data_IF_242871516460
#
_entry.id   IF_242871516460
#
_cell.length_a   1.000
_cell.length_b   1.000
_cell.length_c   1.000
_cell.angle_alpha   90.00
_cell.angle_beta   90.00
_cell.angle_gamma   90.00
#
_symmetry.space_group_name_H-M   'P 1'
#
loop_
_entity.id
_entity.type
_entity.pdbx_description
1 polymer ?
#
# COMPACT_ATOMS: atom_id res chain seq x y z
N UNK A 1 -9.74 -17.34 -17.05
CA UNK A 1 -8.95 -18.04 -15.31
C UNK A 1 -10.13 -16.51 -14.74
N UNK A 2 -10.99 -17.13 -13.69
CA UNK A 2 -11.93 -16.25 -12.49
C UNK A 2 -11.15 -14.88 -12.40
N UNK A 3 -9.82 -14.87 -11.52
CA UNK A 3 -9.36 -14.34 -11.26
C UNK A 3 -9.08 -12.33 -11.90
N UNK A 4 -9.06 -13.32 -13.22
CA UNK A 4 -8.30 -12.18 -14.13
C UNK A 4 -9.14 -10.76 -14.20
N UNK A 5 -10.54 -10.97 -14.11
CA UNK A 5 -11.62 -10.02 -14.29
C UNK A 5 -11.52 -9.12 -13.40
N UNK A 6 -10.90 -9.22 -11.94
CA UNK A 6 -10.82 -8.97 -10.63
C UNK A 6 -9.20 -8.13 -10.51
N UNK A 7 -8.33 -8.22 -11.61
CA UNK A 7 -7.65 -7.82 -11.14
C UNK A 7 -7.19 -6.15 -12.43
N UNK A 8 -6.96 -4.99 -11.76
CA UNK A 8 -6.60 -3.78 -12.32
C UNK A 8 -5.35 -3.84 -12.79
N UNK A 9 -4.31 -3.94 -12.17
CA UNK A 9 -3.06 -4.12 -12.74
C UNK A 9 -2.04 -4.85 -11.64
N UNK A 10 -1.06 -5.38 -12.08
CA UNK A 10 0.47 -6.20 -11.99
C UNK A 10 1.24 -5.92 -11.62
N UNK A 11 1.90 -5.77 -10.65
CA UNK A 11 3.29 -4.81 -10.52
C UNK A 11 4.07 -6.20 -10.78
N UNK A 12 5.68 -5.65 -11.17
CA UNK A 12 6.91 -6.63 -11.22
C UNK A 12 7.46 -6.18 -9.90
N UNK A 13 7.59 -7.86 -9.20
CA UNK A 13 8.25 -7.62 -8.00
C UNK A 13 9.95 -8.03 -8.24
N UNK A 14 10.78 -7.86 -7.16
CA UNK A 14 12.05 -7.60 -6.79
C UNK A 14 12.94 -8.83 -7.45
N UNK A 15 11.79 -10.18 -7.21
CA UNK A 15 12.61 -11.37 -7.79
C UNK A 15 12.55 -11.79 -9.15
N UNK A 16 11.70 -11.20 -9.97
CA UNK A 16 11.25 -11.20 -11.26
C UNK A 16 12.51 -10.43 -12.33
N UNK A 17 13.30 -9.32 -11.20
CA UNK A 17 14.68 -8.66 -11.46
C UNK A 17 15.37 -9.56 -11.83
N UNK A 18 15.55 -10.69 -11.48
CA UNK A 18 16.58 -11.89 -11.34
C UNK A 18 16.53 -12.49 -13.14
N UNK A 19 15.48 -12.22 -13.16
CA UNK A 19 15.09 -13.59 -14.77
C UNK A 19 14.86 -12.13 -16.13
N UNK A 20 15.72 -11.11 -15.89
CA UNK A 20 15.78 -9.69 -17.02
C UNK A 20 16.48 -10.94 -18.17
N UNK A 21 17.69 -11.67 -18.22
CA UNK A 21 18.23 -12.02 -19.30
C UNK A 21 17.10 -13.19 -20.47
N UNK A 22 16.23 -13.69 -19.60
CA UNK A 22 14.99 -14.69 -19.91
C UNK A 22 13.94 -13.96 -20.19
N UNK A 23 13.09 -12.17 -19.68
CA UNK A 23 12.75 -11.83 -20.51
C UNK A 23 11.97 -11.09 -19.10
N UNK A 24 10.55 -10.95 -19.11
CA UNK A 24 9.60 -10.30 -18.47
C UNK A 24 8.60 -10.85 -18.03
N UNK A 25 8.78 -12.33 -16.58
CA UNK A 25 7.43 -12.92 -17.09
C UNK A 25 6.11 -12.15 -15.98
N UNK A 26 6.75 -11.47 -15.36
CA UNK A 26 5.68 -10.36 -15.39
C UNK A 26 4.77 -10.04 -16.44
N UNK A 27 5.31 -9.30 -17.21
CA UNK A 27 4.68 -9.02 -18.35
C UNK A 27 3.81 -9.52 -19.46
N UNK A 28 4.62 -10.88 -19.48
CA UNK A 28 3.87 -12.22 -20.49
C UNK A 28 3.02 -13.07 -19.70
N UNK A 29 2.58 -12.70 -18.55
CA UNK A 29 1.64 -12.66 -17.62
C UNK A 29 0.62 -11.63 -18.01
N UNK A 30 0.92 -10.90 -17.59
CA UNK A 30 -0.94 -9.42 -17.91
C UNK A 30 -0.59 -9.78 -19.13
N UNK A 31 0.05 -10.28 -20.19
CA UNK A 31 -0.12 -10.07 -21.88
C UNK A 31 -1.60 -11.54 -21.62
N UNK A 32 -1.16 -12.48 -21.24
CA UNK A 32 -1.73 -13.66 -20.92
C UNK A 32 -3.29 -13.71 -20.94
N UNK A 33 -3.28 -13.02 -19.47
CA UNK A 33 -4.46 -12.57 -18.24
C UNK A 33 -5.10 -11.08 -19.44
N UNK A 34 -4.83 -10.28 -20.04
CA UNK A 34 -5.50 -9.16 -20.59
C UNK A 34 -5.24 -7.87 -19.68
N UNK A 35 -4.41 -7.92 -18.53
CA UNK A 35 -4.36 -6.84 -17.38
C UNK A 35 -3.27 -5.94 -17.29
N UNK A 36 -3.68 -5.08 -17.30
CA UNK A 36 -2.00 -3.96 -17.17
C UNK A 36 -1.16 -4.00 -16.40
N UNK A 37 -0.15 -4.33 -17.01
CA UNK A 37 1.30 -4.14 -16.35
C UNK A 37 1.82 -3.15 -15.87
N UNK A 38 1.85 -2.63 -14.42
CA UNK A 38 2.18 -1.44 -13.49
C UNK A 38 4.06 -1.44 -13.16
N UNK A 39 5.05 -2.09 -14.21
CA UNK A 39 6.53 -2.40 -13.50
C UNK A 39 6.53 -2.36 -12.48
N UNK A 40 7.58 -1.65 -11.35
CA UNK A 40 7.79 -1.87 -10.34
C UNK A 40 7.02 -1.49 -9.39
N UNK A 41 6.42 -0.28 -10.06
CA UNK A 41 5.45 1.02 -9.23
C UNK A 41 4.34 1.24 -10.58
N UNK A 42 3.12 1.58 -10.28
CA UNK A 42 1.67 2.22 -10.64
C UNK A 42 1.34 3.26 -9.84
N UNK A 43 0.69 4.17 -10.72
CA UNK A 43 -0.49 4.97 -10.27
C UNK A 43 -1.65 4.43 -11.02
N UNK A 44 -2.79 3.99 -9.79
CA UNK A 44 -3.94 3.48 -10.36
C UNK A 44 -4.72 5.03 -10.18
N UNK A 45 -6.02 5.42 -11.08
CA UNK A 45 -6.90 6.44 -11.27
C UNK A 45 -8.26 5.58 -11.10
N UNK A 46 -9.08 6.53 -10.78
CA UNK A 46 -9.97 5.49 -10.05
C UNK A 46 -11.18 6.39 -10.29
N UNK A 47 -12.09 6.18 -11.57
CA UNK A 47 -13.00 7.13 -12.21
C UNK A 47 -14.25 6.70 -12.25
N UNK A 48 -15.23 7.55 -12.01
CA UNK A 48 -16.89 7.12 -12.05
C UNK A 48 -17.22 7.13 -13.70
N UNK A 49 -18.16 6.11 -13.63
CA UNK A 49 -19.36 5.57 -14.74
C UNK A 49 -19.06 7.11 -16.22
N UNK A 50 -18.86 8.41 -15.83
CA UNK A 50 -19.02 9.59 -16.19
C UNK A 50 -17.58 9.86 -16.90
N UNK A 51 -16.94 9.88 -15.89
CA UNK A 51 -15.25 9.65 -16.36
C UNK A 51 -14.75 10.87 -15.12
N UNK A 52 -15.62 10.96 -14.25
CA UNK A 52 -15.03 11.95 -12.82
C UNK A 52 -13.88 11.58 -12.30
N UNK A 53 -12.53 11.56 -11.96
CA UNK A 53 -12.00 11.26 -11.03
C UNK A 53 -12.46 11.21 -9.28
N UNK A 54 -12.00 10.02 -9.27
CA UNK A 54 -12.70 9.63 -7.63
C UNK A 54 -11.41 9.81 -6.62
N UNK A 55 -10.74 9.02 -6.69
CA UNK A 55 -9.38 9.05 -6.29
C UNK A 55 -8.13 8.48 -7.39
N UNK A 56 -7.15 8.88 -6.41
CA UNK A 56 -5.77 7.93 -6.83
C UNK A 56 -4.87 6.99 -6.13
N UNK A 57 -4.57 5.48 -6.28
CA UNK A 57 -3.72 5.18 -5.66
C UNK A 57 -2.46 5.26 -6.31
N UNK A 58 -1.24 5.36 -5.12
CA UNK A 58 0.21 4.41 -5.85
C UNK A 58 0.70 3.50 -5.13
N UNK A 59 1.00 2.12 -6.14
CA UNK A 59 1.34 1.00 -5.59
C UNK A 59 2.36 1.07 -6.04
N UNK A 60 3.36 0.16 -5.14
CA UNK A 60 4.78 0.10 -5.41
C UNK A 60 5.24 -1.48 -4.37
N UNK A 61 6.11 -2.55 -5.81
CA UNK A 61 6.61 -3.46 -4.92
C UNK A 61 7.48 -2.65 -4.12
N UNK A 62 8.56 -2.68 -4.31
CA UNK A 62 9.51 -2.18 -3.20
C UNK A 62 10.38 -3.32 -3.19
N UNK A 63 11.80 -2.71 -2.40
CA UNK A 63 12.89 -3.04 -2.04
C UNK A 63 13.51 -2.99 -0.57
N UNK A 64 13.36 -2.16 0.52
CA UNK A 64 13.36 -1.94 1.43
C UNK A 64 12.82 -2.65 1.82
N UNK A 65 13.09 -2.91 3.56
CA UNK A 65 12.32 -3.55 4.24
C UNK A 65 11.75 -2.44 5.57
N UNK A 66 10.84 -2.97 6.57
CA UNK A 66 10.32 -2.57 7.18
C UNK A 66 10.65 -3.43 8.82
N UNK A 67 11.04 -2.71 9.64
CA UNK A 67 11.54 -3.23 10.58
C UNK A 67 11.93 -1.96 12.14
N UNK A 68 11.91 -2.64 13.42
CA UNK A 68 12.22 -1.74 14.60
C UNK A 68 12.69 -2.88 15.38
N UNK A 69 14.06 -1.78 16.35
CA UNK A 69 14.55 -2.74 17.42
C UNK A 69 14.34 -2.35 18.70
N UNK A 70 12.81 -1.48 18.63
CA UNK A 70 11.94 -1.44 20.11
C UNK A 70 11.50 -2.55 20.41
N UNK A 71 12.20 -2.83 21.85
CA UNK A 71 11.83 -3.38 22.81
C UNK A 71 10.14 -3.80 23.19
N UNK A 72 10.02 -2.29 23.07
CA UNK A 72 7.86 -2.49 23.26
C UNK A 72 7.33 -2.75 22.08
N UNK A 73 6.17 -3.68 21.64
CA UNK A 73 5.57 -4.68 20.79
C UNK A 73 4.77 -3.30 20.33
N UNK A 74 4.13 -2.26 20.95
CA UNK A 74 3.59 -1.18 20.28
C UNK A 74 4.26 -0.05 19.70
N UNK A 75 5.23 0.46 20.63
CA UNK A 75 6.45 1.63 19.83
C UNK A 75 7.18 0.36 18.74
N UNK A 76 7.38 -0.62 18.88
CA UNK A 76 7.91 -1.68 17.71
C UNK A 76 7.17 -1.59 16.51
N UNK A 77 5.80 -1.57 16.24
CA UNK A 77 4.59 -1.67 15.33
C UNK A 77 4.34 0.16 15.06
N UNK A 78 4.98 0.98 15.71
CA UNK A 78 4.19 2.06 15.56
C UNK A 78 5.67 2.62 14.74
N UNK A 79 6.50 2.49 15.16
CA UNK A 79 8.20 2.77 14.45
C UNK A 79 7.82 2.39 13.20
N UNK A 80 7.29 0.82 12.92
CA UNK A 80 7.00 0.08 11.22
C UNK A 80 5.90 1.09 10.55
N UNK A 81 5.11 1.41 11.30
CA UNK A 81 3.97 2.57 10.53
C UNK A 81 4.53 4.03 10.32
N UNK A 82 5.50 4.35 11.10
CA UNK A 82 6.26 5.85 10.33
C UNK A 82 7.22 5.13 9.32
N UNK A 83 7.76 4.25 9.13
CA UNK A 83 8.64 3.76 8.41
C UNK A 83 8.09 3.54 6.96
N UNK A 84 6.93 3.24 6.71
CA UNK A 84 5.87 2.61 5.61
C UNK A 84 6.05 4.09 5.24
N UNK A 85 5.37 4.92 6.30
CA UNK A 85 5.01 6.53 5.43
C UNK A 85 5.88 7.20 4.94
N UNK A 86 7.25 6.89 5.50
CA UNK A 86 8.39 7.90 5.41
C UNK A 86 9.21 7.37 3.45
N UNK A 87 8.65 5.70 3.79
CA UNK A 87 9.28 5.26 2.19
C UNK A 87 8.42 5.43 1.20
N UNK A 88 7.07 6.07 1.49
CA UNK A 88 5.96 6.49 0.53
C UNK A 88 5.67 8.03 0.73
N UNK A 89 5.69 8.48 1.44
CA UNK A 89 4.90 9.94 1.19
C UNK A 89 5.23 11.03 0.50
N UNK A 90 6.76 10.72 0.01
CA UNK A 90 7.18 11.79 -0.98
C UNK A 90 7.00 11.03 -2.64
N UNK A 91 6.15 9.85 -2.67
CA UNK A 91 6.27 9.04 -4.38
C UNK A 91 5.25 9.95 -5.46
N UNK A 92 3.83 10.31 -4.47
CA UNK A 92 3.28 10.66 -5.61
C UNK A 92 2.10 11.45 -4.27
N UNK A 93 2.16 12.18 -4.98
CA UNK A 93 1.16 13.68 -3.58
C UNK A 93 -0.17 14.05 -3.85
N UNK A 94 -0.69 13.52 -4.96
CA UNK A 94 -1.68 13.40 -5.26
C UNK A 94 -2.39 12.21 -4.99
N UNK A 95 -1.95 11.16 -4.21
CA UNK A 95 -3.20 9.82 -4.28
C UNK A 95 -2.98 9.43 -2.52
N UNK A 96 -4.28 9.50 -2.17
CA UNK A 96 -5.06 9.42 -1.39
C UNK A 96 -4.85 7.99 -0.56
N UNK A 97 -4.35 7.14 -1.12
CA UNK A 97 -3.56 5.73 -0.47
C UNK A 97 -2.27 5.63 -1.57
N UNK A 98 -1.45 5.00 -0.78
CA UNK A 98 -0.24 4.34 -1.02
C UNK A 98 0.36 3.00 -0.56
N UNK A 99 0.43 2.54 -1.36
CA UNK A 99 0.54 1.05 -0.92
C UNK A 99 2.00 0.28 -1.17
N UNK A 100 2.06 -0.22 -0.66
CA UNK A 100 3.77 -1.29 -0.77
C UNK A 100 3.90 -2.44 -0.43
N UNK A 101 4.02 -3.35 -1.40
CA UNK A 101 4.87 -4.73 -1.21
C UNK A 101 6.16 -4.93 -0.80
N UNK A 102 6.23 -6.58 -0.41
CA UNK A 102 7.93 -6.61 -0.22
C UNK A 102 7.90 -7.03 1.11
N UNK A 103 7.66 -6.18 1.80
CA UNK A 103 7.81 -5.79 3.06
C UNK A 103 7.37 -7.15 3.81
N UNK A 104 6.55 -7.98 3.84
CA UNK A 104 5.92 -9.39 4.11
C UNK A 104 5.56 -9.24 5.20
N UNK A 105 4.84 -7.69 5.81
CA UNK A 105 4.35 -7.12 7.06
C UNK A 105 3.13 -6.47 6.24
N UNK A 106 1.92 -6.89 7.19
CA UNK A 106 0.60 -6.27 6.85
C UNK A 106 0.45 -5.40 8.11
N UNK A 107 0.83 -4.21 7.34
CA UNK A 107 0.77 -2.83 8.07
C UNK A 107 -0.42 -2.02 7.28
N UNK A 108 -1.12 -0.80 8.33
CA UNK A 108 -1.91 0.17 8.20
C UNK A 108 -1.46 0.85 8.94
N UNK A 109 -1.71 1.97 8.10
CA UNK A 109 -1.56 3.87 8.91
C UNK A 109 -2.44 4.34 8.16
N UNK A 110 -3.09 4.62 9.14
CA UNK A 110 -4.38 5.99 8.91
C UNK A 110 -4.14 6.95 8.94
N UNK A 111 -4.74 7.87 8.14
CA UNK A 111 -4.84 9.68 8.59
C UNK A 111 -4.56 9.94 10.17
N UNK A 112 -4.15 11.03 10.62
CA UNK A 112 -4.21 11.72 11.58
C UNK A 112 -4.45 13.24 11.36
N UNK A 113 -5.69 13.50 11.31
CA UNK A 113 -6.33 14.53 11.27
C UNK A 113 -5.46 15.30 12.22
N UNK A 114 -5.39 16.63 12.04
CA UNK A 114 -4.62 17.88 12.98
C UNK A 114 -5.24 18.88 13.50
N UNK A 115 -6.05 19.11 14.34
CA UNK A 115 -6.66 20.23 14.74
C UNK A 115 -5.87 21.35 14.65
N UNK A 116 -6.15 22.40 13.90
CA UNK A 116 -5.75 23.61 13.95
C UNK A 116 -7.00 25.40 14.05
N UNK A 117 -6.24 25.99 14.36
CA UNK A 117 -7.31 27.50 14.70
C UNK A 117 -7.42 28.21 13.53
N UNK A 118 -8.58 28.78 13.03
CA UNK A 118 -8.51 29.49 12.39
C UNK A 118 -9.07 31.15 12.51
N UNK A 119 -8.89 32.41 12.31
CA UNK A 119 -9.75 33.45 12.43
C UNK A 119 -9.77 34.39 11.34
N UNK A 120 -11.24 34.85 10.82
CA UNK A 120 -11.32 35.44 9.94
C UNK A 120 -11.15 37.22 10.37
N UNK A 121 -10.63 37.42 11.60
CA UNK A 121 -10.70 38.55 11.59
C UNK A 121 -11.53 39.30 12.43
N UNK A 122 -12.54 38.45 13.14
CA UNK A 122 -14.01 38.59 13.93
C UNK A 122 -14.24 37.74 15.20
N UNK A 123 -13.58 36.23 14.33
CA UNK A 123 -14.30 34.98 15.22
C UNK A 123 -13.31 33.56 15.08
N UNK A 124 -12.32 33.59 15.63
CA UNK A 124 -11.83 32.32 16.20
C UNK A 124 -12.31 30.69 15.86
N UNK A 125 -12.02 30.10 14.94
CA UNK A 125 -12.87 28.80 14.72
C UNK A 125 -12.03 27.72 14.70
N UNK A 126 -11.94 26.60 15.48
CA UNK A 126 -11.49 25.52 15.07
C UNK A 126 -11.50 24.84 13.72
N UNK A 127 -10.74 23.77 13.07
CA UNK A 127 -11.22 23.01 11.94
C UNK A 127 -9.95 21.91 12.12
N UNK A 128 -10.14 20.74 11.36
CA UNK A 128 -8.87 19.51 11.09
C UNK A 128 -8.35 19.95 9.48
N UNK A 129 -6.80 19.02 9.83
CA UNK A 129 -6.92 19.28 8.36
C UNK A 129 -7.35 17.77 7.73
N UNK A 130 -7.96 17.77 6.72
CA UNK A 130 -8.89 17.43 5.44
C UNK A 130 -8.69 17.85 4.55
N UNK A 131 -7.44 16.77 3.69
CA UNK A 131 -7.52 16.77 1.81
C UNK A 131 -9.11 16.33 1.05
N UNK A 132 -9.19 16.83 0.61
CA UNK A 132 -9.96 15.89 -0.64
C UNK A 132 -9.48 15.11 -1.35
N UNK A 133 -10.59 13.81 -1.41
CA UNK A 133 -9.11 12.60 -1.97
C UNK A 133 -8.76 12.87 -3.65
N UNK A 134 -9.34 13.85 -4.13
CA UNK A 134 -9.50 14.08 -5.34
C UNK A 134 -7.83 15.49 -5.48
N UNK A 135 -7.67 15.98 -4.37
CA UNK A 135 -6.87 17.40 -4.30
C UNK A 135 -5.74 17.13 -4.98
N UNK A 136 -5.14 18.12 -6.14
CA UNK A 136 -3.83 17.48 -6.48
C UNK A 136 -2.46 17.25 -5.75
N UNK A 137 -3.15 17.82 -4.37
CA UNK A 137 -2.11 17.31 -3.86
C UNK A 137 -2.45 17.18 -2.38
N UNK A 138 -2.41 16.08 -1.69
CA UNK A 138 -2.72 15.73 -0.01
C UNK A 138 -1.88 15.38 0.80
N UNK A 139 -1.64 16.50 1.95
CA UNK A 139 -0.47 16.24 2.75
C UNK A 139 0.05 14.91 3.43
N UNK A 140 0.62 14.27 3.85
CA UNK A 140 1.29 12.86 4.34
C UNK A 140 0.60 12.26 5.10
N UNK A 141 0.12 13.56 6.38
CA UNK A 141 -0.65 13.12 7.02
C UNK A 141 -2.30 12.64 6.90
N UNK A 142 -2.77 13.29 5.65
CA UNK A 142 -4.19 13.29 5.50
C UNK A 142 -4.03 11.91 4.33
N UNK A 143 -3.41 11.00 3.95
CA UNK A 143 -2.89 9.93 3.67
C UNK A 143 -3.26 8.35 4.03
N UNK A 144 -3.88 7.32 3.24
CA UNK A 144 -3.70 5.89 3.85
C UNK A 144 -2.16 5.46 3.73
N UNK A 145 -1.52 4.57 4.76
CA UNK A 145 -0.70 4.04 3.99
C UNK A 145 -0.47 2.47 4.08
N UNK A 146 -0.30 2.03 3.43
CA UNK A 146 -0.46 0.19 3.58
C UNK A 146 0.66 -0.52 3.36
N UNK A 147 1.00 -1.41 4.24
CA UNK A 147 1.81 -2.86 3.75
C UNK A 147 0.90 -3.45 2.73
N UNK A 148 0.87 -4.54 2.09
CA UNK A 148 -0.12 -5.30 1.47
C UNK A 148 0.14 -6.30 2.04
N UNK A 149 0.99 -7.02 3.16
CA UNK A 149 1.11 -8.16 3.54
C UNK A 149 2.15 -9.00 2.77
N UNK A 150 2.45 -10.00 3.51
CA UNK A 150 3.09 -11.48 2.56
C UNK A 150 2.66 -12.60 2.75
N UNK A 151 2.21 -13.41 0.92
CA UNK A 151 1.90 -14.24 1.49
C UNK A 151 3.21 -15.21 1.60
N UNK A 152 3.90 -15.37 3.25
CA UNK A 152 5.13 -15.92 3.40
C UNK A 152 4.95 -17.85 2.69
N UNK A 153 6.49 -17.81 1.88
CA UNK A 153 6.48 -18.60 0.37
C UNK A 153 6.51 -20.04 1.36
N UNK A 154 5.40 -20.85 1.33
CA UNK A 154 5.55 -22.20 1.10
C UNK A 154 6.37 -22.40 2.61
N UNK A 155 5.98 -22.69 3.42
CA UNK A 155 5.87 -24.20 4.45
C UNK A 155 5.78 -25.43 3.55
N UNK A 156 6.60 -25.82 2.40
CA UNK A 156 6.22 -26.95 1.91
C UNK A 156 6.86 -28.29 3.20
N UNK A 157 6.21 -28.97 3.45
CA UNK A 157 6.43 -30.10 4.80
C UNK A 157 7.50 -30.69 4.01
N UNK A 158 8.89 -30.97 4.41
CA UNK A 158 9.41 -31.63 3.94
C UNK A 158 10.94 -31.23 3.11
N UNK A 159 10.71 -29.74 3.18
CA UNK A 159 11.53 -28.95 2.14
C UNK A 159 11.77 -27.62 3.25
N UNK A 160 13.43 -27.25 3.38
CA UNK A 160 14.07 -26.31 3.70
C UNK A 160 13.34 -23.94 3.56
N UNK A 161 12.78 -23.92 3.88
CA UNK A 161 12.50 -22.62 3.63
C UNK A 161 12.92 -21.35 3.36
N UNK A 162 12.75 -20.35 2.55
CA UNK A 162 13.93 -19.19 2.57
C UNK A 162 13.45 -18.89 4.28
N UNK A 163 12.50 -18.28 4.99
CA UNK A 163 11.93 -18.04 5.51
C UNK A 163 13.18 -19.00 7.39
N UNK A 164 12.90 -20.20 7.31
CA UNK A 164 13.61 -20.85 8.07
C UNK A 164 15.34 -20.46 7.45
N UNK A 165 15.65 -20.65 6.23
CA UNK A 165 17.12 -20.37 6.40
C UNK A 165 17.54 -18.65 6.76
N UNK A 166 16.77 -17.56 6.69
CA UNK A 166 16.80 -16.57 6.85
C UNK A 166 16.19 -16.33 8.42
N UNK A 167 16.55 -17.00 9.35
CA UNK A 167 15.69 -17.09 10.69
C UNK A 167 14.44 -16.10 10.81
N UNK A 168 13.70 -16.06 10.02
CA UNK A 168 12.59 -14.83 10.06
C UNK A 168 11.37 -15.08 11.42
N UNK A 169 11.04 -14.39 12.11
CA UNK A 169 9.58 -14.97 13.02
C UNK A 169 8.86 -14.92 12.36
N UNK A 170 8.08 -15.89 12.79
CA UNK A 170 6.31 -16.31 12.03
C UNK A 170 5.53 -14.14 11.54
N UNK A 171 5.34 -14.31 10.34
CA UNK A 171 4.11 -12.93 10.07
C UNK A 171 3.00 -13.57 9.95
N UNK A 172 2.23 -12.51 9.95
CA UNK A 172 0.40 -12.49 10.03
C UNK A 172 0.27 -12.62 8.33
N UNK A 173 -0.59 -13.79 8.38
CA UNK A 173 -0.78 -14.12 6.86
C UNK A 173 -2.19 -13.29 6.62
N UNK A 174 -2.24 -12.99 5.10
CA UNK A 174 -3.03 -12.07 4.88
C UNK A 174 -3.28 -10.75 4.01
N UNK A 175 -4.29 -10.09 3.81
CA UNK A 175 -4.21 -9.07 2.62
C UNK A 175 -4.90 -8.08 3.33
N UNK A 176 -4.92 -6.98 2.62
CA UNK A 176 -5.99 -5.70 2.95
C UNK A 176 -6.57 -5.11 2.05
N UNK A 177 -8.06 -4.74 2.45
CA UNK A 177 -9.13 -4.20 1.89
C UNK A 177 -9.53 -2.96 1.94
N UNK A 178 -9.72 -1.91 1.25
CA UNK A 178 -10.02 -0.44 1.20
C UNK A 178 -11.43 -0.57 1.12
N UNK A 179 -12.18 -0.28 1.94
CA UNK A 179 -13.55 0.02 2.21
C UNK A 179 -13.68 1.40 1.83
N UNK A 180 -14.46 1.31 0.32
CA UNK A 180 -14.69 2.66 -0.53
C UNK A 180 -16.51 2.70 -0.01
N UNK A 181 -17.00 4.01 0.30
CA UNK A 181 -18.49 3.84 -0.06
C UNK A 181 -18.26 5.83 -0.12
N UNK A 182 -19.88 6.39 -0.87
CA UNK A 182 -19.93 7.39 -1.32
C UNK A 182 -18.74 7.83 -2.61
N UNK A 183 -18.14 6.90 -2.60
CA UNK A 183 -17.01 7.09 -3.43
C UNK A 183 -15.68 7.73 -2.99
N UNK A 184 -15.77 7.68 -1.58
CA UNK A 184 -14.68 8.10 -0.97
C UNK A 184 -13.75 6.56 0.06
N UNK A 185 -12.44 6.71 0.43
CA UNK A 185 -11.75 5.35 0.73
C UNK A 185 -12.54 5.69 2.91
N UNK A 186 -13.33 4.82 3.24
CA UNK A 186 -13.60 5.27 4.45
C UNK A 186 -12.97 4.54 5.63
N UNK A 187 -11.94 3.50 4.96
CA UNK A 187 -11.18 2.55 6.08
C UNK A 187 -10.56 1.47 5.20
N UNK A 188 -9.19 0.73 5.61
CA UNK A 188 -8.74 -0.45 5.36
C UNK A 188 -9.04 -1.07 6.47
N UNK A 189 -9.48 -2.53 6.32
CA UNK A 189 -8.88 -3.16 7.22
C UNK A 189 -7.85 -4.49 6.25
N UNK A 190 -7.68 -5.37 7.87
CA UNK A 190 -6.42 -6.30 7.54
C UNK A 190 -7.47 -7.55 7.65
N UNK A 191 -7.32 -8.71 6.38
CA UNK A 191 -8.31 -9.82 6.91
C UNK A 191 -7.15 -10.67 6.65
N UNK A 192 -7.10 -11.99 8.02
CA UNK A 192 -5.80 -12.42 8.37
C UNK A 192 -6.36 -13.74 8.43
N UNK A 193 -5.49 -14.50 7.64
CA UNK A 193 -5.49 -16.49 7.43
C UNK A 193 -5.38 -17.36 8.43
#
# INVERSE_FOLDING_TARGET
>A
MPIAKNLLVMLKGNHEDKLWPIGNPTAEICDGLKVSYGSSAAKVTLVNKRGNLLYKMFLNHGRKTISSAADNPRRREENMRLTLQRLLREKAGDCVLMARAHTHRLLIMEPTPRLYLRDDGNTIKDAYTRAAHTDPYIPPDDRWYVSSGGFMRLYKVGEESYAERADYDPMELGFAIVRVRDRVIQGIDKVTL
#
